data_IF_198389837612
#
_entry.id   IF_198389837612
#
_cell.length_a   1.000
_cell.length_b   1.000
_cell.length_c   1.000
_cell.angle_alpha   90.00
_cell.angle_beta   90.00
_cell.angle_gamma   90.00
#
_symmetry.space_group_name_H-M   'P 1'
#
loop_
_entity.id
_entity.type
_entity.pdbx_description
1 polymer ?
#
# COMPACT_ATOMS: atom_id res chain seq x y z
N UNK A 1 3.37 -29.67 27.42
CA UNK A 1 4.34 -29.41 25.88
C UNK A 1 5.16 -28.62 25.84
N UNK A 2 5.71 -27.69 25.81
CA UNK A 2 6.75 -26.58 26.05
C UNK A 2 7.32 -26.36 24.44
N UNK A 3 6.09 -25.95 23.53
CA UNK A 3 6.46 -25.52 22.35
C UNK A 3 7.49 -24.91 22.35
N UNK A 4 8.49 -24.07 22.65
CA UNK A 4 9.62 -24.02 22.59
C UNK A 4 10.60 -25.27 22.68
N UNK A 5 10.82 -26.18 23.70
CA UNK A 5 11.58 -27.27 23.52
C UNK A 5 11.42 -28.06 22.31
N UNK A 6 10.18 -28.35 21.54
CA UNK A 6 9.76 -28.89 20.38
C UNK A 6 10.17 -28.27 19.32
N UNK A 7 10.13 -27.07 19.15
CA UNK A 7 10.73 -26.21 18.08
C UNK A 7 12.46 -26.49 18.13
N UNK A 8 13.06 -26.69 19.28
CA UNK A 8 14.45 -26.39 18.94
C UNK A 8 15.26 -27.82 19.12
N UNK A 9 14.04 -29.16 19.13
CA UNK A 9 14.72 -30.63 18.74
C UNK A 9 13.99 -30.53 17.21
N UNK A 10 13.35 -30.05 16.97
CA UNK A 10 12.75 -30.23 15.26
C UNK A 10 13.65 -29.36 14.74
N UNK A 11 14.11 -28.42 15.05
CA UNK A 11 15.45 -27.31 14.52
C UNK A 11 16.82 -28.55 14.26
N UNK A 12 16.78 -28.94 15.33
CA UNK A 12 18.24 -29.82 16.09
C UNK A 12 18.48 -30.40 14.40
N UNK A 13 17.30 -31.57 14.63
CA UNK A 13 17.46 -32.94 13.60
C UNK A 13 17.21 -32.70 12.22
N UNK A 14 16.86 -31.19 11.96
CA UNK A 14 16.66 -30.81 10.83
C UNK A 14 17.79 -30.70 9.70
N UNK A 15 17.78 -31.14 8.20
CA UNK A 15 18.89 -30.48 6.99
C UNK A 15 19.25 -29.48 7.39
N UNK A 16 20.27 -28.64 6.51
CA UNK A 16 20.81 -27.31 6.31
C UNK A 16 19.39 -26.53 5.56
N UNK A 17 19.20 -26.91 4.22
CA UNK A 17 18.35 -26.09 3.76
C UNK A 17 16.90 -25.93 4.53
N UNK A 18 16.61 -26.43 4.87
CA UNK A 18 15.13 -26.07 5.43
C UNK A 18 15.21 -25.52 7.13
N UNK A 19 16.73 -25.32 7.81
CA UNK A 19 16.96 -24.45 8.28
C UNK A 19 16.97 -23.18 7.95
N UNK A 20 17.60 -22.99 6.68
CA UNK A 20 17.59 -21.48 6.37
C UNK A 20 15.81 -21.10 5.63
N UNK A 21 15.59 -21.92 5.21
CA UNK A 21 13.88 -21.88 4.71
C UNK A 21 12.97 -21.30 5.75
N UNK A 22 13.06 -21.93 7.20
CA UNK A 22 12.75 -22.04 8.22
C UNK A 22 13.04 -20.37 8.87
N UNK A 23 14.27 -19.94 8.63
CA UNK A 23 15.05 -19.07 9.19
C UNK A 23 14.45 -17.64 8.46
N UNK A 24 14.22 -17.55 7.16
CA UNK A 24 13.41 -17.02 6.07
C UNK A 24 11.97 -16.76 6.59
N UNK A 25 11.04 -18.21 6.70
CA UNK A 25 10.12 -17.89 7.71
C UNK A 25 9.89 -17.03 8.95
N UNK A 26 10.71 -17.15 9.69
CA UNK A 26 10.34 -17.03 11.09
C UNK A 26 11.10 -14.95 11.14
N UNK A 27 12.12 -14.67 10.10
CA UNK A 27 12.01 -13.25 9.74
C UNK A 27 10.88 -13.22 9.32
N UNK A 28 10.25 -13.29 8.34
CA UNK A 28 8.58 -12.81 7.84
C UNK A 28 7.93 -13.33 8.71
N UNK A 29 7.87 -13.44 9.68
CA UNK A 29 6.50 -13.86 10.65
C UNK A 29 6.89 -12.28 11.30
N UNK A 30 8.22 -11.75 11.84
CA UNK A 30 8.75 -11.05 12.74
C UNK A 30 8.44 -9.25 12.02
N UNK A 31 8.57 -9.44 10.78
CA UNK A 31 8.65 -8.60 9.77
C UNK A 31 7.17 -7.78 9.66
N UNK A 32 5.85 -9.08 9.68
CA UNK A 32 4.79 -8.96 8.98
C UNK A 32 3.88 -8.83 10.36
N UNK A 33 4.06 -9.54 11.52
CA UNK A 33 3.26 -9.82 12.30
C UNK A 33 3.43 -8.81 13.28
N UNK A 34 4.45 -8.93 13.60
CA UNK A 34 5.77 -7.86 14.62
C UNK A 34 5.43 -6.72 14.60
N UNK A 35 5.10 -6.11 13.39
CA UNK A 35 4.27 -4.64 12.72
C UNK A 35 3.12 -4.67 13.19
N UNK A 36 2.54 -5.67 13.08
CA UNK A 36 0.70 -5.25 13.42
C UNK A 36 0.35 -4.72 14.73
N UNK A 37 1.49 -5.22 15.72
CA UNK A 37 0.41 -4.58 16.67
C UNK A 37 1.43 -3.44 16.76
N UNK A 38 2.23 -2.94 16.45
CA UNK A 38 2.48 -1.34 16.39
C UNK A 38 1.73 -0.13 15.77
N UNK A 39 1.73 -0.65 14.47
CA UNK A 39 0.56 0.13 13.46
C UNK A 39 -0.31 -0.12 13.13
N UNK A 40 -1.82 -0.95 13.97
CA UNK A 40 -2.44 -0.97 14.37
C UNK A 40 -3.59 0.64 14.93
N UNK A 41 -2.49 1.00 15.59
CA UNK A 41 -3.13 2.29 16.67
C UNK A 41 -3.03 3.80 15.14
N UNK A 42 -2.05 3.74 14.16
CA UNK A 42 -1.80 4.60 13.35
C UNK A 42 -2.50 5.23 11.88
N UNK A 43 -2.55 3.57 11.27
CA UNK A 43 -3.36 4.27 10.46
C UNK A 43 -4.80 3.49 10.31
N UNK A 44 -5.96 4.77 10.55
CA UNK A 44 -6.98 4.92 9.93
C UNK A 44 -7.19 5.19 8.59
N UNK A 45 -7.46 4.23 7.83
CA UNK A 45 -6.96 4.25 6.01
C UNK A 45 -8.07 5.43 5.90
N UNK A 46 -7.84 6.88 5.78
CA UNK A 46 -8.73 7.30 5.73
C UNK A 46 -9.25 7.44 4.30
N UNK A 47 -10.37 6.95 3.87
CA UNK A 47 -11.05 6.65 3.20
C UNK A 47 -11.09 8.02 1.80
N UNK A 48 -10.54 7.58 0.85
CA UNK A 48 -10.29 8.73 -0.19
C UNK A 48 -11.54 9.48 -0.34
N UNK A 49 -12.01 10.61 -0.20
CA UNK A 49 -13.31 11.32 -0.76
C UNK A 49 -12.52 12.17 -2.18
N UNK A 50 -14.46 11.78 -2.69
CA UNK A 50 -14.12 12.45 -4.21
C UNK A 50 -14.62 14.12 -3.71
N UNK A 51 -13.95 15.21 -4.76
CA UNK A 51 -13.79 16.40 -4.84
C UNK A 51 -13.05 17.34 -3.59
N UNK A 52 -11.81 16.52 -3.27
CA UNK A 52 -11.16 17.11 -2.43
C UNK A 52 -10.72 18.05 -2.72
N UNK A 53 -10.03 18.42 -4.20
CA UNK A 53 -9.82 19.40 -4.83
C UNK A 53 -10.66 20.45 -5.56
N UNK A 54 -11.92 20.33 -5.25
CA UNK A 54 -13.20 21.39 -5.81
C UNK A 54 -12.88 22.52 -5.45
N UNK A 55 -12.30 23.70 -6.20
CA UNK A 55 -13.05 25.26 -6.02
C UNK A 55 -11.27 25.42 -5.45
N UNK A 56 -10.27 24.47 -5.62
CA UNK A 56 -8.79 24.56 -5.46
C UNK A 56 -8.14 25.26 -6.58
N UNK A 57 -8.61 25.24 -7.79
CA UNK A 57 -8.47 25.28 -9.26
C UNK A 57 -9.30 25.97 -9.84
N UNK A 58 -9.41 27.60 -10.42
CA UNK A 58 -10.36 28.13 -10.80
C UNK A 58 -9.49 28.06 -12.40
N UNK A 59 -10.53 27.05 -13.22
CA UNK A 59 -9.87 27.06 -15.08
C UNK A 59 -10.46 28.22 -15.55
N UNK A 60 -9.20 28.63 -16.24
CA UNK A 60 -9.89 29.94 -16.97
C UNK A 60 -10.64 28.96 -18.51
N UNK A 61 -11.66 28.58 -18.30
CA UNK A 61 -12.37 27.86 -19.22
C UNK A 61 -13.32 28.58 -19.50
N UNK A 62 -13.66 29.10 -21.13
CA UNK A 62 -15.18 29.29 -20.84
C UNK A 62 -16.55 28.97 -20.35
N UNK A 63 -17.21 29.42 -19.81
CA UNK A 63 -18.49 28.75 -19.05
C UNK A 63 -19.21 28.29 -19.99
N UNK A 64 -19.07 28.28 -21.82
CA UNK A 64 -19.94 27.20 -22.59
C UNK A 64 -18.40 26.42 -23.15
N UNK A 65 -18.89 25.36 -23.42
CA UNK A 65 -17.84 23.95 -23.33
C UNK A 65 -17.89 23.62 -25.06
N UNK A 66 -19.01 24.43 -25.89
CA UNK A 66 -18.81 24.20 -26.86
C UNK A 66 -18.34 25.73 -27.87
N UNK A 67 -17.73 26.59 -27.16
CA UNK A 67 -17.22 27.52 -27.74
C UNK A 67 -16.15 27.52 -27.96
N UNK A 68 -15.77 28.02 -29.26
CA UNK A 68 -14.59 27.51 -30.33
C UNK A 68 -13.22 27.90 -29.47
N UNK A 69 -12.41 27.66 -29.34
CA UNK A 69 -11.51 27.94 -28.45
C UNK A 69 -10.48 28.97 -29.93
N UNK A 70 -10.26 30.03 -29.51
CA UNK A 70 -9.25 31.15 -30.30
C UNK A 70 -8.57 30.39 -31.45
N UNK A 71 -7.54 29.77 -30.68
CA UNK A 71 -6.60 28.82 -31.61
C UNK A 71 -6.95 27.86 -32.76
N UNK A 72 -8.63 27.31 -32.34
CA UNK A 72 -8.98 26.52 -33.55
C UNK A 72 -9.95 27.28 -34.10
N UNK A 73 -10.49 28.98 -34.11
CA UNK A 73 -11.29 29.43 -34.96
C UNK A 73 -11.29 29.05 -36.71
N UNK A 74 -10.07 28.93 -36.90
CA UNK A 74 -9.20 28.88 -38.02
C UNK A 74 -9.65 27.97 -38.73
N UNK A 75 -9.69 27.01 -38.19
CA UNK A 75 -10.12 25.45 -38.30
C UNK A 75 -11.37 25.26 -38.44
N UNK A 76 -12.28 25.95 -38.38
CA UNK A 76 -13.83 25.81 -38.56
C UNK A 76 -14.73 26.52 -39.99
N UNK A 77 -13.63 26.97 -41.08
CA UNK A 77 -14.02 27.65 -41.66
C UNK A 77 -13.77 26.76 -43.13
#
# INVERSE_FOLDING_TARGET
MNIEQEILETVETMPPSLKQELLHYAKYLIANYGQENILSEQQSIKKRRSGILKGTFVLPLPDDFDEPLEDFKEYME
#
